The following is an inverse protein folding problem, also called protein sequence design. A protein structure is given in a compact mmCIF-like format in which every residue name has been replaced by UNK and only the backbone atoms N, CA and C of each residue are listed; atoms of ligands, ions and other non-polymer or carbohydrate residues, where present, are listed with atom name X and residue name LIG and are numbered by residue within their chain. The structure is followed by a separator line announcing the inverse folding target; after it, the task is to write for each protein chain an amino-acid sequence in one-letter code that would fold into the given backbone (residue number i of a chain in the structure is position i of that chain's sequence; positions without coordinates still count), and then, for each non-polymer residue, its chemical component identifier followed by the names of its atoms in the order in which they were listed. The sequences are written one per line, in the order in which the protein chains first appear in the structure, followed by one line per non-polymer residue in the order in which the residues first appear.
data_IF_152904993470
#
_entry.id   IF_152904993470
#
_cell.length_a   1.000
_cell.length_b   1.000
_cell.length_c   1.000
_cell.angle_alpha   90.00
_cell.angle_beta   90.00
_cell.angle_gamma   90.00
#
_symmetry.space_group_name_H-M   'P 1'
#
loop_
_entity.id
_entity.type
_entity.pdbx_description
1 polymer ?
#
# COMPACT_ATOMS: atom_id res chain seq x y z
N UNK A 1 -20.39 27.40 4.68
CA UNK A 1 -19.94 26.58 4.95
C UNK A 1 -19.40 26.73 3.92
N UNK A 2 -18.86 26.43 4.18
CA UNK A 2 -18.56 25.67 3.86
C UNK A 2 -18.21 25.75 2.97
N UNK A 3 -18.24 25.62 2.00
CA UNK A 3 -18.11 24.81 0.82
C UNK A 3 -16.81 24.45 0.34
N UNK A 4 -15.94 25.00 0.57
CA UNK A 4 -14.64 24.92 0.15
C UNK A 4 -14.28 23.50 1.02
N UNK A 5 -14.77 22.83 1.76
CA UNK A 5 -14.86 21.53 2.26
C UNK A 5 -14.52 20.56 1.39
N UNK A 6 -13.10 19.84 1.48
CA UNK A 6 -13.19 18.68 1.26
C UNK A 6 -14.01 17.34 1.17
N UNK A 7 -14.85 17.20 0.41
CA UNK A 7 -15.80 16.52 0.53
C UNK A 7 -15.13 14.72 0.62
N UNK A 8 -15.10 14.21 1.64
CA UNK A 8 -14.35 12.74 1.56
C UNK A 8 -15.84 11.59 1.10
N UNK A 9 -15.18 10.74 -0.07
CA UNK A 9 -16.45 9.87 -0.05
C UNK A 9 -16.86 8.98 0.71
N UNK A 10 -17.65 8.37 1.39
CA UNK A 10 -18.08 7.36 1.94
C UNK A 10 -17.07 6.12 2.12
N UNK A 11 -16.36 5.51 0.98
CA UNK A 11 -15.88 4.53 0.81
C UNK A 11 -14.32 5.22 2.04
N UNK A 12 -14.02 6.44 1.92
CA UNK A 12 -12.62 7.16 2.04
C UNK A 12 -13.09 6.83 3.65
N UNK A 13 -14.01 7.73 3.95
CA UNK A 13 -14.54 8.23 5.65
C UNK A 13 -14.46 6.46 6.23
N UNK A 14 -15.46 6.08 6.19
CA UNK A 14 -14.81 4.21 6.34
C UNK A 14 -13.60 3.61 6.57
N UNK A 15 -13.21 3.88 5.44
CA UNK A 15 -11.41 3.48 5.75
C UNK A 15 -10.93 4.07 6.69
N UNK A 16 -10.79 5.42 6.62
CA UNK A 16 -10.17 6.29 7.32
C UNK A 16 -10.65 6.27 8.99
N UNK A 17 -11.81 5.90 9.24
CA UNK A 17 -11.98 5.54 10.64
C UNK A 17 -11.32 4.57 11.17
N UNK A 18 -11.46 3.47 10.26
CA UNK A 18 -11.31 1.86 11.10
C UNK A 18 -9.68 1.55 10.50
N UNK A 19 -8.83 2.20 9.34
CA UNK A 19 -7.43 1.79 9.30
C UNK A 19 -7.34 0.75 9.16
N UNK A 20 -8.11 -0.26 8.08
CA UNK A 20 -7.85 -2.09 8.28
C UNK A 20 -6.64 -2.14 8.27
N UNK A 21 -5.47 -3.22 8.48
CA UNK A 21 -4.36 -3.59 8.10
C UNK A 21 -2.92 -1.73 8.76
N UNK A 22 -3.83 -1.32 9.45
CA UNK A 22 -2.85 -0.42 10.35
C UNK A 22 -1.90 -0.83 11.31
N UNK A 23 -0.48 -0.81 11.34
CA UNK A 23 0.16 -1.34 12.38
C UNK A 23 0.97 -1.78 12.40
N UNK A 24 1.89 -2.98 12.87
CA UNK A 24 2.19 -4.25 12.74
C UNK A 24 2.07 -5.17 12.36
N UNK A 25 3.12 -6.38 11.73
CA UNK A 25 2.53 -7.79 11.02
C UNK A 25 2.29 -8.52 12.48
N UNK A 26 1.12 -9.01 12.64
CA UNK A 26 1.20 -10.03 13.72
C UNK A 26 2.41 -11.09 13.63
N UNK A 27 2.89 -11.75 14.31
CA UNK A 27 3.94 -12.91 14.08
C UNK A 27 3.70 -14.05 13.54
N UNK A 28 4.62 -14.72 12.67
CA UNK A 28 3.39 -15.93 12.07
C UNK A 28 5.12 -16.36 11.09
N UNK A 29 4.82 -17.68 10.73
CA UNK A 29 5.53 -18.01 9.44
C UNK A 29 5.81 -17.34 8.17
N UNK A 30 6.86 -17.44 7.64
CA UNK A 30 7.04 -16.52 6.30
C UNK A 30 8.32 -15.53 6.26
N UNK A 31 8.66 -15.43 5.20
CA UNK A 31 9.25 -14.30 5.30
C UNK A 31 8.77 -12.90 5.39
N UNK A 32 9.29 -12.05 5.93
CA UNK A 32 9.05 -10.86 6.07
C UNK A 32 9.89 -10.00 5.01
N UNK A 33 8.86 -8.64 4.18
CA UNK A 33 9.90 -7.93 3.74
C UNK A 33 8.94 -6.56 3.73
N UNK A 34 9.74 -5.34 3.33
CA UNK A 34 8.75 -3.79 3.44
C UNK A 34 9.01 -3.22 1.95
N UNK A 35 8.04 -2.20 2.10
CA UNK A 35 8.46 -1.42 0.81
C UNK A 35 8.04 -0.15 1.66
N UNK A 36 9.04 0.82 1.25
CA UNK A 36 8.85 2.56 1.97
C UNK A 36 8.82 3.86 0.79
N UNK A 37 7.87 5.05 0.92
CA UNK A 37 7.91 5.73 0.16
C UNK A 37 7.67 7.28 0.91
N UNK A 38 7.88 8.23 0.42
CA UNK A 38 7.57 9.50 1.48
C UNK A 38 7.88 10.63 0.20
N UNK A 39 7.26 11.89 0.03
CA UNK A 39 6.86 12.75 -0.59
C UNK A 39 6.35 13.72 0.43
N UNK A 40 7.85 14.30 0.95
CA UNK A 40 7.66 15.61 1.70
C UNK A 40 6.74 16.70 1.08
N UNK A 41 7.12 16.70 0.21
CA UNK A 41 6.62 18.33 -0.54
C UNK A 41 5.59 18.24 -0.42
N UNK A 42 4.50 16.76 -0.18
CA UNK A 42 3.05 16.48 -0.35
C UNK A 42 2.41 16.43 0.96
N UNK A 43 3.54 15.80 2.10
CA UNK A 43 3.23 15.37 2.79
C UNK A 43 2.50 14.05 3.14
N UNK A 44 3.07 13.75 2.70
CA UNK A 44 2.90 12.14 2.22
C UNK A 44 3.43 10.81 2.68
N UNK A 45 3.46 10.01 3.64
CA UNK A 45 4.43 8.89 4.01
C UNK A 45 3.81 7.32 3.95
N UNK A 46 3.93 5.82 3.30
CA UNK A 46 3.62 4.93 3.46
C UNK A 46 4.89 4.21 3.77
N UNK A 47 4.40 3.41 4.68
CA UNK A 47 5.34 2.29 4.43
C UNK A 47 4.46 0.73 4.82
N UNK A 48 4.61 -0.24 3.46
CA UNK A 48 4.33 -1.90 3.89
C UNK A 48 5.11 -3.00 4.36
N UNK A 49 4.59 -3.49 5.41
CA UNK A 49 5.48 -4.75 5.31
C UNK A 49 4.20 -6.21 5.40
N UNK A 50 4.91 -6.90 4.89
CA UNK A 50 3.80 -8.63 3.91
C UNK A 50 5.06 -9.48 4.47
N UNK A 51 4.07 -10.31 4.95
CA UNK A 51 4.84 -11.70 5.30
C UNK A 51 4.37 -12.61 4.18
N UNK A 52 5.04 -13.42 3.29
CA UNK A 52 5.34 -14.11 2.14
C UNK A 52 5.07 -15.08 2.17
N UNK A 53 4.36 -15.68 1.96
CA UNK A 53 3.96 -17.87 1.75
C UNK A 53 4.16 -18.25 0.45
N UNK A 54 4.94 -19.17 0.18
CA UNK A 54 4.44 -19.78 -1.15
C UNK A 54 3.85 -19.00 -1.91
N UNK A 55 4.74 -17.06 -2.45
CA UNK A 55 4.55 -16.58 -3.65
C UNK A 55 3.30 -15.89 -3.43
N UNK A 56 2.84 -15.41 -2.69
CA UNK A 56 1.69 -14.93 -1.70
C UNK A 56 1.61 -14.08 -0.58
N UNK A 57 1.12 -12.96 -0.97
CA UNK A 57 1.02 -12.34 0.22
C UNK A 57 0.15 -12.69 1.70
N UNK A 58 0.38 -13.22 2.25
CA UNK A 58 -0.07 -14.05 3.51
C UNK A 58 -0.58 -13.06 4.45
N UNK A 59 0.24 -11.77 5.07
CA UNK A 59 0.02 -11.01 5.39
C UNK A 59 0.07 -9.27 4.98
N UNK A 60 -0.73 -8.57 5.40
CA UNK A 60 -0.16 -7.33 4.78
C UNK A 60 -0.56 -6.34 6.24
N UNK A 61 0.84 -5.06 6.38
CA UNK A 61 0.15 -4.07 7.52
C UNK A 61 1.18 -2.93 6.59
N UNK A 62 0.66 -1.64 7.73
CA UNK A 62 1.00 -0.87 7.18
C UNK A 62 0.91 0.02 8.15
N UNK A 63 1.89 1.16 7.74
CA UNK A 63 1.69 2.64 8.41
C UNK A 63 2.26 3.84 7.24
N UNK A 64 1.51 4.56 7.99
CA UNK A 64 1.28 6.10 6.94
C UNK A 64 0.90 7.37 7.97
N UNK A 65 1.29 8.31 7.04
CA UNK A 65 1.05 9.63 7.78
C UNK A 65 0.55 10.53 6.45
N UNK A 66 -0.52 11.70 6.92
CA UNK A 66 -0.57 12.17 5.32
C UNK A 66 -2.08 12.63 5.58
N UNK A 67 -3.05 13.12 4.34
CA UNK A 67 -4.64 13.13 4.42
C UNK A 67 -5.31 12.07 4.63
N UNK A 68 -6.75 11.90 4.63
CA UNK A 68 -7.47 10.82 4.82
C UNK A 68 -7.55 9.87 3.38
N UNK A 69 -7.25 11.08 2.56
CA UNK A 69 -7.35 10.39 1.06
C UNK A 69 -5.81 9.12 1.35
N UNK A 70 -4.78 9.82 1.82
CA UNK A 70 -3.57 9.01 1.85
C UNK A 70 -3.53 7.92 2.76
N UNK A 71 -4.36 7.96 3.86
CA UNK A 71 -4.43 6.80 4.80
C UNK A 71 -5.50 5.78 4.22
N UNK A 72 -6.58 5.89 3.77
CA UNK A 72 -7.79 5.46 2.85
C UNK A 72 -7.36 4.54 1.80
N UNK A 73 -6.28 5.13 0.78
CA UNK A 73 -5.68 4.53 0.11
C UNK A 73 -4.86 3.21 0.39
N UNK A 74 -4.19 3.54 1.53
CA UNK A 74 -2.86 2.47 1.98
C UNK A 74 -3.57 1.62 2.74
N UNK A 75 -4.53 1.33 3.28
CA UNK A 75 -5.58 0.43 4.08
C UNK A 75 -6.18 -0.17 2.55
N UNK A 76 -6.75 0.48 1.73
CA UNK A 76 -7.74 -0.36 1.16
C UNK A 76 -7.00 -1.53 0.40
N UNK A 77 -5.16 -0.52 -0.21
CA UNK A 77 -4.62 -1.52 -0.75
C UNK A 77 -3.88 -2.78 0.23
N UNK A 78 -3.03 -2.55 1.30
CA UNK A 78 -3.30 -3.17 2.11
C UNK A 78 -4.46 -4.30 2.81
N UNK A 79 -5.82 -4.15 2.63
CA UNK A 79 -6.62 -4.86 2.39
C UNK A 79 -6.50 -6.23 1.43
N UNK A 80 -6.21 -5.48 -0.47
CA UNK A 80 -6.22 -5.80 -1.45
C UNK A 80 -5.21 -6.87 -1.13
N UNK A 81 -4.35 -6.66 -0.59
CA UNK A 81 -2.63 -7.47 -1.26
C UNK A 81 -2.85 -8.79 -0.18
N UNK A 82 -3.43 -8.92 1.18
CA UNK A 82 -3.97 -9.83 1.89
C UNK A 82 -4.40 -11.09 1.07
N UNK A 83 -3.66 -12.30 0.67
CA UNK A 83 -3.87 -13.31 -0.20
C UNK A 83 -3.18 -13.12 -1.43
N UNK A 84 -3.39 -11.77 -1.84
CA UNK A 84 -3.23 -11.69 -3.47
C UNK A 84 -1.78 -12.37 -3.39
N UNK A 85 -0.98 -12.83 -4.74
CA UNK A 85 -0.01 -13.08 -5.15
C UNK A 85 0.75 -12.06 -5.46
N UNK A 86 2.14 -12.29 -5.58
CA UNK A 86 3.51 -11.09 -5.48
C UNK A 86 3.38 -10.63 -7.11
N UNK A 87 2.61 -11.07 -7.96
CA UNK A 87 2.57 -10.23 -8.91
C UNK A 87 1.73 -9.29 -9.38
N UNK A 88 1.28 -8.54 -7.77
CA UNK A 88 -0.02 -8.39 -7.87
C UNK A 88 -0.02 -6.74 -8.04
N UNK A 89 0.98 -6.30 -8.78
CA UNK A 89 1.94 -5.11 -9.29
C UNK A 89 1.28 -4.81 -10.89
N UNK A 90 0.92 -6.01 -11.28
CA UNK A 90 0.40 -5.85 -12.85
C UNK A 90 -1.21 -5.78 -12.88
N UNK A 91 -1.22 -5.77 -11.62
CA UNK A 91 -3.05 -5.45 -11.95
C UNK A 91 -3.70 -4.15 -11.04
N UNK A 92 -2.18 -3.25 -10.58
CA UNK A 92 -2.51 -2.44 -9.53
C UNK A 92 -2.11 -0.94 -10.96
N UNK A 93 -3.40 -0.34 -10.07
CA UNK A 93 -3.73 1.12 -11.42
C UNK A 93 -3.79 2.11 -10.23
N UNK A 94 -3.12 3.06 -10.19
CA UNK A 94 -3.24 4.26 -9.23
C UNK A 94 -4.41 4.90 -9.48
N UNK A 95 -4.77 5.24 -10.63
CA UNK A 95 -5.65 5.80 -11.60
C UNK A 95 -7.04 5.34 -11.21
N UNK A 96 -7.11 4.12 -11.16
CA UNK A 96 -8.46 3.54 -10.75
C UNK A 96 -8.22 3.39 -9.25
N UNK A 97 -7.15 3.34 -8.34
CA UNK A 97 -7.52 3.49 -6.86
C UNK A 97 -8.03 5.01 -6.59
N UNK A 98 -7.52 5.99 -7.22
CA UNK A 98 -7.99 7.12 -7.31
C UNK A 98 -9.77 7.41 -7.19
N UNK A 99 -10.14 6.99 -8.64
CA UNK A 99 -11.23 7.33 -9.33
C UNK A 99 -12.23 6.18 -8.48
N UNK A 100 -11.98 4.98 -7.70
CA UNK A 100 -12.20 4.19 -6.35
C UNK A 100 -13.02 4.87 -5.33
N UNK A 101 -11.48 5.56 -4.93
CA UNK A 101 -11.79 6.27 -3.84
C UNK A 101 -12.85 7.83 -3.83
N UNK A 102 -12.78 8.25 -4.58
CA UNK A 102 -13.18 9.60 -5.41
C UNK A 102 -12.29 10.63 -4.83
N UNK A 103 -10.91 10.23 -5.40
CA UNK A 103 -10.25 11.18 -4.98
C UNK A 103 -9.76 12.10 -6.09
N UNK A 104 -9.78 13.60 -5.36
CA UNK A 104 -9.78 14.64 -6.81
C UNK A 104 -7.84 14.73 -7.68
N UNK A 105 -8.38 15.14 -8.46
CA UNK A 105 -6.92 14.95 -9.64
C UNK A 105 -5.77 15.19 -8.96
N UNK A 106 -5.68 16.43 -8.06
CA UNK A 106 -4.74 17.22 -7.26
C UNK A 106 -4.49 15.97 -6.22
N UNK A 107 -5.37 15.03 -5.94
CA UNK A 107 -4.27 13.86 -4.70
C UNK A 107 -4.11 12.95 -5.30
N UNK A 108 -3.83 12.73 -6.65
CA UNK A 108 -3.16 11.73 -7.50
C UNK A 108 -1.64 11.55 -6.95
N UNK A 109 -0.57 12.71 -7.15
CA UNK A 109 0.31 12.55 -6.69
C UNK A 109 0.57 12.37 -5.09
N UNK A 110 -0.28 12.14 -4.34
CA UNK A 110 -0.18 11.92 -3.11
C UNK A 110 -0.41 9.85 -3.15
N UNK A 111 -1.25 9.53 -3.84
CA UNK A 111 -1.54 8.23 -3.85
C UNK A 111 -0.48 7.50 -4.75
N UNK A 112 0.47 8.18 -5.33
CA UNK A 112 1.59 8.09 -6.02
C UNK A 112 2.62 7.05 -4.92
N UNK A 113 2.70 7.76 -3.87
CA UNK A 113 3.32 7.48 -2.59
C UNK A 113 3.20 5.84 -2.15
N UNK A 114 1.90 5.46 -2.24
CA UNK A 114 0.99 4.13 -2.09
C UNK A 114 2.14 3.08 -3.28
N UNK A 115 1.45 3.78 -4.39
CA UNK A 115 1.83 3.00 -5.43
C UNK A 115 3.58 2.66 -5.13
N UNK A 116 4.45 3.84 -4.85
CA UNK A 116 5.48 3.19 -4.75
C UNK A 116 6.20 2.44 -3.29
N UNK A 117 5.32 2.48 -2.20
CA UNK A 117 5.68 1.58 -1.59
C UNK A 117 4.98 0.40 -1.18
N UNK A 118 4.13 0.31 -2.32
CA UNK A 118 3.75 -1.10 -2.61
C UNK A 118 4.48 -1.55 -3.39
N UNK A 119 4.67 -1.35 -4.46
CA UNK A 119 5.71 -1.59 -5.12
C UNK A 119 7.38 -1.77 -4.78
N UNK A 120 7.94 -0.59 -4.25
CA UNK A 120 8.98 -1.43 -3.39
C UNK A 120 9.31 -2.51 -2.77
N UNK A 121 7.94 -2.52 -1.89
CA UNK A 121 7.58 -4.29 -1.18
C UNK A 121 7.58 -5.19 -1.99
N UNK A 122 6.73 -5.12 -3.28
CA UNK A 122 6.94 -6.28 -4.28
C UNK A 122 7.95 -7.13 -4.66
N UNK A 123 8.72 -6.27 -4.76
CA UNK A 123 9.87 -5.82 -5.45
C UNK A 123 10.93 -6.89 -4.54
N UNK A 124 10.66 -6.50 -3.82
CA UNK A 124 11.59 -7.54 -2.75
C UNK A 124 10.91 -9.14 -2.09
N UNK A 125 9.87 -9.13 -1.95
CA UNK A 125 8.74 -10.45 -2.45
C UNK A 125 9.72 -11.08 -3.58
N UNK A 126 9.62 -10.46 -4.70
CA UNK A 126 10.19 -11.16 -5.86
C UNK A 126 11.57 -11.67 -5.50
N UNK A 127 12.35 -10.98 -4.97
CA UNK A 127 13.45 -11.28 -4.96
C UNK A 127 13.68 -11.97 -4.09
N UNK A 128 12.93 -13.08 -3.11
CA UNK A 128 13.23 -13.49 -2.45
C UNK A 128 12.65 -14.99 -3.14
N UNK A 129 11.83 -15.21 -4.46
CA UNK A 129 11.69 -16.21 -5.01
C UNK A 129 12.40 -16.47 -6.27
N UNK A 130 13.82 -15.75 -6.20
CA UNK A 130 15.02 -15.76 -7.32
C UNK A 130 15.58 -16.56 -6.48
N UNK A 131 16.51 -17.96 -7.20
CA UNK A 131 17.36 -18.48 -6.92
C UNK A 131 18.74 -17.79 -6.35
N UNK A 132 18.97 -18.43 -5.12
CA UNK A 132 20.12 -17.34 -4.70
C UNK A 132 21.29 -17.60 -5.88
N UNK A 133 21.84 -16.05 -5.50
CA UNK A 133 23.04 -15.67 -6.04
C UNK A 133 23.41 -17.05 -6.36
N UNK A 134 24.02 -17.21 -8.01
CA UNK A 134 24.53 -17.93 -8.28
C UNK A 134 26.14 -18.06 -8.07
N UNK A 135 25.86 -19.24 -7.39
CA UNK A 135 27.72 -19.73 -7.02
C UNK A 135 27.88 -19.72 -8.83
N UNK A 136 28.66 -19.18 -8.39
CA UNK A 136 28.90 -19.00 -10.01
C UNK A 136 30.26 -20.52 -8.90
N UNK A 137 30.43 -20.96 -11.05
CA UNK A 137 30.87 -22.25 -10.17
C UNK A 137 32.57 -21.97 -10.28
#
# INVERSE_FOLDING_TARGET
MTGSHTTYSPLVRSLFERLPHAGDLAPGPGAVVHGEAIALDRGAWVRYEARIEDGRVADCAFRAWGCPHTLAAAALVASRMHGHGIDAEAAFDVRRLAAELGAPPEKLGRLLVVEDALFGMLARAHALQLPPAWPLP
#
